data_IF_711090997476
#
_entry.id   IF_711090997476
#
_cell.length_a   1.000
_cell.length_b   1.000
_cell.length_c   1.000
_cell.angle_alpha   90.00
_cell.angle_beta   90.00
_cell.angle_gamma   90.00
#
_symmetry.space_group_name_H-M   'P 1'
#
loop_
_entity.id
_entity.type
_entity.pdbx_description
1 polymer ?
#
# COMPACT_ATOMS: atom_id res chain seq x y z
N UNK A 1 38.94 5.50 2.43
CA UNK A 1 39.18 4.82 0.97
C UNK A 1 40.55 4.93 0.98
N UNK A 2 41.62 5.92 0.64
CA UNK A 2 43.24 5.23 0.73
C UNK A 2 43.56 5.05 1.84
N UNK A 3 43.15 5.25 3.15
CA UNK A 3 43.46 4.48 4.45
C UNK A 3 42.95 2.48 4.53
N UNK A 4 41.65 2.48 3.82
CA UNK A 4 41.41 1.32 3.81
C UNK A 4 41.93 0.24 2.70
N UNK A 5 42.72 0.63 1.69
CA UNK A 5 43.68 0.39 0.73
C UNK A 5 44.92 -0.07 0.94
N UNK A 6 45.42 1.18 2.09
CA UNK A 6 46.22 0.62 2.65
C UNK A 6 47.03 -0.09 3.77
N UNK A 7 45.57 -0.44 4.48
CA UNK A 7 45.43 -1.24 5.57
C UNK A 7 45.28 -2.85 4.66
N UNK A 8 44.38 -2.87 3.94
CA UNK A 8 43.92 -4.38 2.81
C UNK A 8 45.48 -4.52 2.48
N UNK A 9 46.61 -4.03 2.00
CA UNK A 9 48.11 -3.94 1.45
C UNK A 9 48.83 -4.44 2.32
N UNK A 10 48.75 -3.71 3.90
CA UNK A 10 49.93 -3.78 4.74
C UNK A 10 50.64 -4.89 5.02
N UNK A 11 50.27 -6.31 4.96
CA UNK A 11 51.07 -7.24 4.92
C UNK A 11 52.18 -7.37 3.59
N UNK A 12 51.79 -6.38 2.98
CA UNK A 12 52.48 -6.43 1.20
C UNK A 12 53.50 -5.55 1.77
N UNK A 13 53.29 -4.48 2.01
CA UNK A 13 54.39 -3.56 2.48
C UNK A 13 55.22 -3.52 3.60
N UNK A 14 54.95 -4.21 4.60
CA UNK A 14 56.06 -4.54 5.59
C UNK A 14 56.39 -5.96 4.83
N UNK A 15 56.59 -6.87 3.69
CA UNK A 15 56.85 -7.49 3.11
C UNK A 15 57.96 -7.13 2.08
N UNK A 16 57.63 -6.17 1.77
CA UNK A 16 58.22 -5.41 0.43
C UNK A 16 59.37 -4.61 1.19
N UNK A 17 59.37 -3.73 2.40
CA UNK A 17 60.26 -2.93 3.29
C UNK A 17 60.82 -4.34 3.87
N UNK A 18 60.53 -5.33 4.37
CA UNK A 18 61.75 -5.92 4.64
C UNK A 18 62.62 -6.64 3.65
N UNK A 19 62.11 -7.34 2.54
CA UNK A 19 63.31 -7.35 1.49
C UNK A 19 64.30 -6.38 0.96
N UNK A 20 63.56 -5.19 1.57
CA UNK A 20 65.15 -4.30 0.63
C UNK A 20 65.55 -3.68 1.95
N UNK A 21 65.21 -4.06 3.91
CA UNK A 21 66.09 -4.09 4.82
C UNK A 21 66.89 -5.25 4.54
N UNK A 22 66.71 -6.35 4.19
CA UNK A 22 68.08 -7.56 4.04
C UNK A 22 68.71 -7.13 2.95
N UNK A 23 68.38 -6.70 1.75
CA UNK A 23 69.21 -6.27 0.55
C UNK A 23 70.66 -4.80 1.50
N UNK A 24 69.73 -4.58 1.80
CA UNK A 24 70.30 -2.91 2.33
C UNK A 24 71.46 -3.43 3.46
N UNK A 25 71.01 -4.57 4.37
CA UNK A 25 72.11 -5.02 5.51
C UNK A 25 73.22 -5.82 4.81
N UNK A 26 72.74 -6.72 3.62
CA UNK A 26 73.91 -7.30 2.99
C UNK A 26 75.03 -6.80 2.15
N UNK A 27 74.34 -5.22 1.52
CA UNK A 27 75.30 -4.60 1.14
C UNK A 27 76.23 -3.85 2.06
N UNK A 28 75.29 -3.33 3.09
CA UNK A 28 76.26 -2.90 4.78
C UNK A 28 77.16 -3.59 5.03
N UNK A 29 77.17 -5.81 5.38
CA UNK A 29 78.00 -6.36 5.54
C UNK A 29 79.42 -6.65 4.67
N UNK A 30 79.21 -6.19 3.39
CA UNK A 30 79.95 -6.30 2.08
C UNK A 30 80.90 -4.52 2.25
N UNK A 31 80.67 -4.05 2.84
CA UNK A 31 81.19 -2.41 2.67
C UNK A 31 81.62 -2.41 1.26
N UNK A 32 80.12 -1.94 0.66
CA UNK A 32 80.38 -1.98 -0.60
C UNK A 32 79.85 -0.20 -0.37
N UNK A 33 80.22 0.81 -2.24
CA UNK A 33 79.94 1.95 -1.89
C UNK A 33 78.64 2.12 -1.67
N UNK A 34 78.25 3.26 -0.88
CA UNK A 34 76.62 3.37 -0.75
C UNK A 34 75.94 4.05 -2.36
N UNK A 35 76.62 4.07 -3.28
CA UNK A 35 75.98 4.65 -4.29
C UNK A 35 75.69 3.27 -4.80
N UNK A 36 75.56 1.94 -4.76
CA UNK A 36 75.37 0.98 -5.08
C UNK A 36 74.32 0.03 -4.83
N UNK A 37 74.15 1.03 -3.11
CA UNK A 37 72.57 0.18 -2.53
C UNK A 37 71.56 1.41 -3.07
N UNK A 38 71.77 2.52 -3.15
CA UNK A 38 71.11 3.65 -3.27
C UNK A 38 70.08 3.73 -4.48
N UNK A 39 70.86 3.33 -5.72
CA UNK A 39 70.15 3.27 -7.10
C UNK A 39 69.51 1.91 -7.05
N UNK A 40 69.66 0.62 -6.62
CA UNK A 40 68.49 -0.11 -7.10
C UNK A 40 67.57 -0.10 -5.89
N UNK A 41 67.69 0.55 -4.93
CA UNK A 41 66.55 1.05 -3.68
C UNK A 41 65.19 1.82 -4.04
N UNK A 42 66.31 2.92 -4.76
CA UNK A 42 65.08 3.92 -5.86
C UNK A 42 64.51 3.20 -6.88
N UNK A 43 65.55 2.33 -7.87
CA UNK A 43 64.58 1.49 -8.80
C UNK A 43 63.31 0.60 -7.88
N UNK A 44 63.35 0.10 -7.32
CA UNK A 44 62.63 -0.89 -6.50
C UNK A 44 61.36 -0.02 -5.83
N UNK A 45 61.57 1.11 -5.57
CA UNK A 45 60.74 2.02 -4.67
C UNK A 45 59.78 2.48 -5.50
N UNK A 46 60.38 2.90 -7.55
CA UNK A 46 59.46 3.44 -8.41
C UNK A 46 58.76 2.40 -8.59
N UNK A 47 59.33 1.32 -8.98
CA UNK A 47 58.49 0.31 -9.07
C UNK A 47 57.38 -0.06 -8.00
N UNK A 48 57.48 -0.05 -6.99
CA UNK A 48 57.08 -0.65 -6.00
C UNK A 48 55.69 0.45 -6.40
N UNK A 49 55.72 1.83 -6.27
CA UNK A 49 54.79 3.03 -6.25
C UNK A 49 54.28 2.74 -7.66
N UNK A 50 54.32 3.04 -8.52
CA UNK A 50 53.73 2.64 -9.84
C UNK A 50 52.73 1.36 -10.03
N UNK A 51 53.44 0.34 -9.52
CA UNK A 51 52.23 -0.77 -9.00
C UNK A 51 51.41 -0.30 -8.46
N UNK A 52 51.91 0.16 -7.21
CA UNK A 52 50.46 0.53 -5.93
C UNK A 52 49.84 1.47 -6.33
N UNK A 53 50.06 2.24 -7.48
CA UNK A 53 49.51 3.41 -8.08
C UNK A 53 48.40 2.65 -9.05
N UNK A 54 48.82 1.94 -10.00
CA UNK A 54 47.77 1.10 -10.71
C UNK A 54 47.18 0.16 -9.79
N UNK A 55 47.50 -0.54 -8.82
CA UNK A 55 46.22 -1.40 -8.31
C UNK A 55 45.75 -0.51 -7.35
N UNK A 56 45.51 0.77 -6.86
CA UNK A 56 45.02 1.75 -6.35
C UNK A 56 43.87 2.26 -7.32
N UNK A 57 43.88 2.69 -8.36
CA UNK A 57 43.03 2.89 -9.53
C UNK A 57 42.48 2.42 -9.71
N UNK A 58 42.97 0.47 -9.96
CA UNK A 58 41.66 -0.66 -10.10
C UNK A 58 40.55 -0.54 -9.44
N UNK A 59 41.16 -0.68 -8.18
CA UNK A 59 40.38 -0.57 -6.99
C UNK A 59 39.47 0.66 -7.18
N UNK A 60 39.56 1.57 -6.99
CA UNK A 60 38.90 2.93 -6.88
C UNK A 60 37.59 2.81 -8.06
N UNK A 61 38.28 1.88 -9.13
CA UNK A 61 37.06 1.91 -10.51
C UNK A 61 36.07 0.79 -9.97
N UNK A 62 36.78 -0.39 -9.20
CA UNK A 62 35.53 -1.27 -8.86
C UNK A 62 34.80 -0.95 -8.21
N UNK A 63 35.41 -0.13 -7.03
CA UNK A 63 34.37 0.47 -5.59
C UNK A 63 33.23 1.49 -6.57
N UNK A 64 33.32 2.53 -7.56
CA UNK A 64 32.60 3.36 -7.63
C UNK A 64 31.30 2.79 -8.92
N UNK A 65 32.08 1.30 -9.57
CA UNK A 65 31.31 0.16 -9.85
C UNK A 65 29.60 -0.24 -8.87
N UNK A 66 30.35 -1.19 -7.78
CA UNK A 66 29.42 -1.40 -6.92
C UNK A 66 28.78 -0.09 -6.00
N UNK A 67 28.38 0.74 -6.28
CA UNK A 67 28.19 2.13 -5.75
C UNK A 67 27.02 2.32 -6.12
N UNK A 68 27.24 2.10 -7.86
CA UNK A 68 25.84 1.91 -8.58
C UNK A 68 25.31 0.70 -8.97
N UNK A 69 25.73 -0.72 -7.77
CA UNK A 69 25.16 -1.91 -7.82
C UNK A 69 25.31 -2.65 -8.97
N UNK A 70 26.60 -1.85 -9.62
CA UNK A 70 26.98 -2.45 -10.83
C UNK A 70 27.81 -3.87 -10.80
N UNK A 71 27.62 -4.99 -10.81
CA UNK A 71 28.93 -6.01 -10.55
C UNK A 71 29.79 -6.11 -11.39
N UNK A 72 31.35 -5.61 -11.39
CA UNK A 72 32.70 -5.85 -11.77
C UNK A 72 32.96 -7.21 -11.91
N UNK A 73 33.91 -7.14 -12.98
CA UNK A 73 34.43 -8.11 -13.04
C UNK A 73 35.31 -9.22 -11.86
N UNK A 74 35.43 -10.35 -11.53
CA UNK A 74 35.59 -10.48 -10.27
C UNK A 74 37.23 -10.98 -10.24
N UNK A 75 38.22 -10.02 -10.21
CA UNK A 75 39.03 -10.49 -10.37
C UNK A 75 40.42 -11.53 -8.85
N UNK A 76 39.48 -11.67 -8.04
CA UNK A 76 39.95 -13.36 -7.84
C UNK A 76 38.89 -14.15 -7.02
N UNK A 77 39.36 -15.64 -6.71
CA UNK A 77 38.37 -16.73 -6.09
C UNK A 77 37.06 -15.97 -5.55
N UNK A 78 37.65 -15.42 -4.51
CA UNK A 78 36.14 -15.27 -3.44
C UNK A 78 35.70 -14.15 -3.69
N UNK A 79 35.78 -13.08 -4.71
CA UNK A 79 35.15 -12.20 -5.53
C UNK A 79 34.06 -13.02 -6.47
N UNK A 80 34.73 -13.72 -7.03
CA UNK A 80 33.75 -14.96 -7.97
C UNK A 80 32.40 -15.98 -7.27
N UNK A 81 32.93 -16.43 -6.06
CA UNK A 81 32.35 -17.08 -5.19
C UNK A 81 30.94 -15.85 -3.99
N UNK A 82 31.52 -15.09 -3.95
CA UNK A 82 30.38 -13.64 -3.60
C UNK A 82 29.11 -13.04 -4.56
N UNK A 83 29.97 -13.34 -5.96
CA UNK A 83 29.02 -13.11 -6.67
C UNK A 83 28.03 -14.21 -7.30
N UNK A 84 28.63 -15.50 -7.06
CA UNK A 84 27.49 -16.20 -7.10
C UNK A 84 26.40 -16.80 -6.41
N UNK A 85 27.01 -16.57 -4.77
CA UNK A 85 26.25 -16.28 -3.60
C UNK A 85 25.23 -15.35 -4.18
N UNK A 86 25.34 -14.14 -4.00
CA UNK A 86 24.27 -12.87 -4.69
C UNK A 86 23.75 -12.95 -5.61
N UNK A 87 24.38 -13.77 -6.87
CA UNK A 87 23.18 -14.55 -7.92
C UNK A 87 22.11 -15.17 -7.50
N UNK A 88 22.74 -16.46 -6.33
CA UNK A 88 21.54 -17.30 -6.30
C UNK A 88 20.44 -16.35 -5.02
N UNK A 89 21.24 -15.69 -4.50
CA UNK A 89 19.83 -14.98 -3.05
C UNK A 89 18.89 -14.44 -4.06
N UNK A 90 19.76 -12.98 -5.49
CA UNK A 90 18.56 -12.60 -6.16
C UNK A 90 17.61 -13.38 -7.13
N UNK A 91 18.11 -14.54 -7.23
CA UNK A 91 17.14 -15.36 -7.74
C UNK A 91 16.10 -16.09 -7.22
N UNK A 92 16.70 -16.78 -5.58
CA UNK A 92 15.51 -17.22 -4.68
C UNK A 92 14.69 -16.00 -4.23
N UNK A 93 14.99 -14.89 -4.14
CA UNK A 93 14.39 -13.24 -3.20
C UNK A 93 12.74 -13.26 -4.91
N UNK A 94 13.67 -13.25 -6.35
CA UNK A 94 12.57 -13.44 -7.29
C UNK A 94 11.74 -13.93 -7.36
N UNK A 95 12.15 -15.44 -7.15
CA UNK A 95 11.32 -16.88 -7.33
C UNK A 95 10.32 -16.61 -6.00
N UNK A 96 10.73 -15.90 -5.00
CA UNK A 96 9.89 -15.95 -4.06
C UNK A 96 8.86 -15.33 -3.88
N UNK A 97 9.28 -13.74 -4.48
CA UNK A 97 8.18 -13.06 -5.47
C UNK A 97 7.40 -13.31 -6.50
N UNK A 98 7.34 -13.45 -6.92
CA UNK A 98 6.29 -14.36 -8.03
C UNK A 98 6.28 -15.10 -7.42
N UNK A 99 6.23 -16.15 -6.87
CA UNK A 99 5.18 -16.88 -5.48
C UNK A 99 4.70 -16.27 -5.09
N UNK A 100 4.51 -15.53 -4.36
CA UNK A 100 3.81 -14.92 -3.15
C UNK A 100 2.74 -14.15 -4.31
N UNK A 101 3.02 -13.84 -5.30
CA UNK A 101 2.06 -12.78 -6.66
C UNK A 101 1.21 -13.89 -6.87
N UNK A 102 2.02 -14.93 -7.23
CA UNK A 102 0.92 -16.19 -8.20
C UNK A 102 0.43 -16.31 -7.10
N UNK A 103 0.44 -17.03 -5.86
CA UNK A 103 -0.42 -17.29 -4.85
C UNK A 103 -1.65 -16.08 -4.49
N UNK A 104 -1.23 -15.12 -4.38
CA UNK A 104 -1.86 -13.86 -4.42
C UNK A 104 -3.18 -13.85 -5.40
N UNK A 105 -2.47 -14.09 -6.69
CA UNK A 105 -3.64 -13.99 -7.77
C UNK A 105 -4.48 -15.15 -7.75
N UNK A 106 -4.31 -16.14 -7.52
CA UNK A 106 -5.10 -17.63 -7.59
C UNK A 106 -5.75 -17.34 -6.53
N UNK A 107 -5.73 -16.91 -5.33
CA UNK A 107 -6.52 -16.64 -4.44
C UNK A 107 -7.93 -15.62 -4.59
N UNK A 108 -7.12 -14.44 -5.32
CA UNK A 108 -8.36 -13.24 -5.91
C UNK A 108 -9.14 -13.79 -6.81
N UNK A 109 -8.70 -14.55 -7.72
CA UNK A 109 -9.27 -15.80 -9.16
C UNK A 109 -10.13 -15.95 -8.48
N UNK A 110 -9.91 -17.29 -7.63
CA UNK A 110 -11.04 -18.26 -6.49
C UNK A 110 -11.62 -17.53 -6.23
N UNK A 111 -11.88 -16.80 -4.79
CA UNK A 111 -12.78 -15.86 -3.98
C UNK A 111 -13.56 -15.63 -5.79
N UNK A 112 -12.89 -14.87 -6.04
CA UNK A 112 -14.07 -13.90 -8.02
C UNK A 112 -15.04 -14.52 -7.88
N UNK A 113 -14.73 -16.22 -8.53
CA UNK A 113 -15.20 -17.11 -8.59
C UNK A 113 -16.02 -17.59 -7.58
N UNK A 114 -16.14 -18.06 -6.42
CA UNK A 114 -16.80 -18.30 -5.09
C UNK A 114 -17.78 -17.50 -5.03
N UNK A 115 -17.85 -15.81 -5.06
CA UNK A 115 -18.60 -15.06 -5.28
C UNK A 115 -19.66 -14.89 -6.00
N UNK A 116 -19.18 -14.85 -7.41
CA UNK A 116 -19.99 -15.22 -8.27
C UNK A 116 -20.92 -16.62 -8.81
N UNK A 117 -20.60 -17.54 -8.19
CA UNK A 117 -21.61 -18.50 -7.82
C UNK A 117 -22.46 -18.40 -6.98
N UNK A 118 -21.91 -17.63 -6.27
CA UNK A 118 -23.16 -17.23 -4.66
C UNK A 118 -24.07 -16.07 -4.80
N UNK A 119 -24.04 -15.43 -6.06
CA UNK A 119 -25.05 -14.83 -6.84
C UNK A 119 -26.10 -15.49 -7.59
N UNK A 120 -26.10 -16.19 -7.48
CA UNK A 120 -26.64 -17.41 -8.62
C UNK A 120 -28.14 -17.92 -7.54
N UNK A 121 -27.41 -18.29 -6.64
CA UNK A 121 -28.19 -19.22 -5.50
C UNK A 121 -29.34 -17.74 -5.53
N UNK A 122 -28.57 -16.63 -4.30
CA UNK A 122 -29.43 -15.36 -3.65
C UNK A 122 -30.67 -15.14 -5.19
N UNK A 123 -29.92 -14.81 -6.40
CA UNK A 123 -31.01 -14.71 -7.66
C UNK A 123 -32.16 -15.72 -7.93
N UNK A 124 -31.77 -16.76 -7.06
CA UNK A 124 -32.73 -17.59 -7.12
C UNK A 124 -33.89 -17.75 -6.36
N UNK A 125 -33.25 -17.31 -4.43
CA UNK A 125 -33.87 -17.38 -3.57
C UNK A 125 -34.79 -16.12 -3.60
N UNK A 126 -34.15 -15.29 -4.34
CA UNK A 126 -34.87 -13.74 -4.08
C UNK A 126 -36.62 -14.07 -5.44
N UNK A 127 -36.01 -14.81 -6.02
CA UNK A 127 -37.20 -14.87 -7.53
C UNK A 127 -38.76 -15.74 -6.58
N UNK A 128 -38.02 -16.89 -5.68
CA UNK A 128 -38.82 -17.81 -4.80
C UNK A 128 -39.78 -16.45 -3.87
N UNK A 129 -38.87 -16.03 -3.43
CA UNK A 129 -39.80 -14.70 -2.10
C UNK A 129 -40.57 -13.59 -2.88
N UNK A 130 -40.27 -13.12 -3.86
CA UNK A 130 -41.20 -12.55 -4.78
C UNK A 130 -42.59 -13.50 -5.04
N UNK A 131 -42.56 -14.37 -4.82
CA UNK A 131 -44.01 -15.22 -5.02
C UNK A 131 -44.56 -15.29 -4.17
N UNK A 132 -44.65 -14.75 -3.19
CA UNK A 132 -44.83 -14.72 -1.99
C UNK A 132 -45.16 -13.21 -0.94
N UNK A 133 -46.02 -12.61 -0.61
CA UNK A 133 -46.16 -11.34 -0.31
C UNK A 133 -46.77 -11.98 1.60
N UNK A 134 -45.64 -12.52 2.25
CA UNK A 134 -46.12 -12.83 3.51
C UNK A 134 -44.77 -12.10 4.69
N UNK A 135 -44.91 -12.07 5.57
CA UNK A 135 -44.04 -11.42 7.20
C UNK A 135 -42.40 -12.20 6.61
N UNK A 136 -42.91 -13.61 6.66
CA UNK A 136 -41.63 -14.57 6.63
C UNK A 136 -40.54 -13.98 5.11
N UNK A 137 -41.21 -13.94 3.89
CA UNK A 137 -41.46 -13.53 2.42
C UNK A 137 -40.19 -12.46 2.85
N UNK A 138 -40.96 -11.47 3.28
CA UNK A 138 -40.47 -9.63 3.66
C UNK A 138 -39.12 -9.78 4.52
N UNK A 139 -39.53 -10.74 5.72
CA UNK A 139 -37.94 -10.87 6.20
C UNK A 139 -36.64 -11.88 5.86
N UNK A 140 -37.17 -12.75 5.23
CA UNK A 140 -36.13 -13.51 4.13
C UNK A 140 -35.37 -12.25 2.91
N UNK A 141 -35.89 -11.61 2.48
CA UNK A 141 -35.93 -10.83 1.42
C UNK A 141 -34.99 -9.91 2.24
N UNK A 142 -34.75 -9.34 3.14
CA UNK A 142 -34.02 -8.02 4.04
C UNK A 142 -32.47 -8.83 4.63
N UNK A 143 -32.85 -10.73 5.23
CA UNK A 143 -31.35 -11.41 4.88
C UNK A 143 -30.71 -11.56 3.69
N UNK A 144 -31.45 -11.33 2.58
CA UNK A 144 -30.78 -11.86 1.08
C UNK A 144 -30.15 -10.72 0.68
N UNK A 145 -31.17 -9.45 1.08
CA UNK A 145 -30.45 -8.06 0.77
C UNK A 145 -28.96 -7.94 1.22
N UNK A 146 -28.68 -8.17 2.31
CA UNK A 146 -27.67 -8.13 3.39
C UNK A 146 -26.91 -9.25 2.84
N UNK A 147 -26.87 -10.47 2.56
CA UNK A 147 -25.84 -11.49 2.29
C UNK A 147 -25.18 -11.00 0.94
N UNK A 148 -26.26 -10.11 -0.34
CA UNK A 148 -26.02 -9.68 -1.32
C UNK A 148 -24.60 -8.72 -1.13
N UNK A 149 -24.85 -7.61 -0.25
CA UNK A 149 -24.53 -6.68 0.18
C UNK A 149 -22.91 -7.37 0.43
N UNK A 150 -22.81 -8.05 1.52
CA UNK A 150 -21.79 -9.21 1.84
C UNK A 150 -20.52 -9.63 0.51
N UNK A 151 -21.70 -10.06 -0.18
CA UNK A 151 -20.30 -11.00 -1.20
C UNK A 151 -20.32 -9.32 -2.09
N UNK A 152 -21.18 -8.42 -2.41
CA UNK A 152 -20.50 -6.84 -2.92
C UNK A 152 -19.32 -6.60 -2.34
N UNK A 153 -19.03 -6.54 -0.86
CA UNK A 153 -17.83 -6.39 0.26
C UNK A 153 -17.04 -6.98 -0.24
N UNK A 154 -17.04 -8.07 -0.46
CA UNK A 154 -15.92 -8.77 -0.66
C UNK A 154 -15.24 -8.80 -2.00
N UNK A 155 -15.82 -8.59 -3.20
CA UNK A 155 -15.38 -8.70 -4.29
C UNK A 155 -14.79 -7.16 -4.20
N UNK A 156 -15.53 -6.04 -3.87
CA UNK A 156 -14.99 -4.82 -3.40
C UNK A 156 -13.39 -4.98 -3.12
N UNK A 157 -12.98 -5.62 -1.99
CA UNK A 157 -12.13 -5.84 -1.53
C UNK A 157 -11.67 -6.33 -2.03
N UNK A 158 -11.44 -7.69 -2.69
CA UNK A 158 -10.60 -8.03 -3.65
C UNK A 158 -9.94 -7.37 -4.76
N UNK A 159 -11.11 -6.82 -5.37
CA UNK A 159 -10.63 -5.61 -6.78
C UNK A 159 -9.90 -4.59 -5.92
N UNK A 160 -9.74 -4.04 -4.82
CA UNK A 160 -8.99 -3.00 -4.46
C UNK A 160 -7.61 -3.04 -4.08
N UNK A 161 -7.36 -5.04 -4.26
CA UNK A 161 -5.67 -4.76 -3.58
C UNK A 161 -5.50 -5.50 -4.82
N UNK A 162 -6.02 -5.61 -6.33
CA UNK A 162 -5.71 -5.92 -7.41
C UNK A 162 -4.73 -4.65 -7.96
N UNK A 163 -3.67 -5.03 -8.54
CA UNK A 163 -2.67 -3.83 -9.07
C UNK A 163 -3.02 -3.75 -10.47
N UNK A 164 -4.58 -4.46 -10.97
CA UNK A 164 -5.33 -4.14 -12.36
C UNK A 164 -6.36 -3.39 -12.09
N UNK A 165 -6.81 -3.25 -11.08
CA UNK A 165 -8.09 -2.18 -10.91
C UNK A 165 -7.99 -0.70 -11.80
N UNK A 166 -8.33 -1.05 -12.85
CA UNK A 166 -8.42 -0.05 -13.99
C UNK A 166 -9.48 1.47 -13.78
N UNK A 167 -8.94 2.33 -12.64
CA UNK A 167 -10.22 2.98 -12.47
C UNK A 167 -10.43 4.35 -14.09
N UNK A 168 -11.60 4.15 -13.98
CA UNK A 168 -12.19 5.05 -14.85
C UNK A 168 -12.94 6.63 -14.53
N UNK A 169 -11.32 7.42 -14.51
CA UNK A 169 -11.74 8.77 -13.73
C UNK A 169 -12.26 9.57 -15.11
N UNK A 170 -13.48 10.42 -14.59
CA UNK A 170 -13.87 11.04 -15.84
C UNK A 170 -14.78 12.26 -15.15
N UNK A 171 -14.75 13.20 -15.49
CA UNK A 171 -15.83 14.34 -14.83
C UNK A 171 -17.30 13.86 -14.44
N UNK A 172 -17.72 13.50 -13.94
CA UNK A 172 -19.41 12.99 -13.24
C UNK A 172 -19.88 14.24 -12.71
N UNK A 173 -21.69 13.76 -12.56
CA UNK A 173 -22.38 14.80 -11.98
C UNK A 173 -22.41 14.22 -10.30
N UNK A 174 -22.28 14.55 -9.64
CA UNK A 174 -22.11 14.35 -8.15
C UNK A 174 -23.37 13.99 -7.82
N UNK A 175 -24.72 14.63 -8.10
CA UNK A 175 -25.96 14.32 -7.89
C UNK A 175 -26.82 12.85 -8.76
N UNK A 176 -25.88 12.76 -9.83
CA UNK A 176 -26.18 11.66 -10.53
C UNK A 176 -25.73 10.07 -9.90
N UNK A 177 -24.59 10.48 -8.84
CA UNK A 177 -24.55 9.34 -8.09
C UNK A 177 -24.80 9.30 -7.02
N UNK A 178 -25.88 10.72 -6.19
CA UNK A 178 -25.85 10.48 -4.86
C UNK A 178 -27.95 9.81 -5.20
N UNK A 179 -28.34 10.41 -6.24
CA UNK A 179 -29.70 10.05 -6.31
C UNK A 179 -29.63 8.35 -6.25
N UNK A 180 -30.00 8.05 -7.12
CA UNK A 180 -29.03 6.59 -6.98
C UNK A 180 -29.42 6.03 -5.58
N UNK A 181 -28.44 6.12 -4.98
CA UNK A 181 -28.21 5.65 -3.47
C UNK A 181 -28.97 6.30 -2.43
N UNK A 182 -30.03 6.96 -2.35
CA UNK A 182 -31.20 7.46 -1.44
C UNK A 182 -31.74 6.65 -1.93
N UNK A 183 -32.27 6.32 -3.23
CA UNK A 183 -33.19 5.38 -4.25
C UNK A 183 -33.35 4.20 -3.05
N UNK A 184 -31.89 3.47 -3.29
CA UNK A 184 -32.06 2.09 -2.56
C UNK A 184 -31.92 2.08 -1.27
N UNK A 185 -32.15 2.88 -0.30
CA UNK A 185 -32.43 3.28 0.84
C UNK A 185 -33.56 3.56 0.98
N UNK A 186 -34.74 4.16 0.30
CA UNK A 186 -35.51 4.41 0.16
C UNK A 186 -36.94 3.78 1.46
N UNK A 187 -37.09 2.31 1.14
CA UNK A 187 -38.00 1.17 2.00
C UNK A 187 -37.47 1.57 3.47
N UNK A 188 -36.25 1.59 3.47
CA UNK A 188 -35.44 1.69 5.09
C UNK A 188 -35.77 3.40 5.93
N UNK A 189 -36.04 4.25 5.10
CA UNK A 189 -36.36 5.46 5.65
C UNK A 189 -37.62 5.30 5.89
N UNK A 190 -38.98 4.76 4.98
CA UNK A 190 -39.80 4.62 5.53
C UNK A 190 -40.30 3.08 6.20
N UNK A 191 -39.76 2.44 6.63
CA UNK A 191 -39.92 1.66 7.69
C UNK A 191 -39.31 2.15 8.86
N UNK A 192 -38.26 2.64 9.23
CA UNK A 192 -38.07 3.51 10.41
C UNK A 192 -38.52 4.92 10.49
N UNK A 193 -39.24 5.26 9.64
CA UNK A 193 -40.17 6.68 10.04
C UNK A 193 -38.53 7.88 10.07
N UNK A 194 -37.74 7.96 9.09
CA UNK A 194 -36.23 8.84 9.02
C UNK A 194 -36.95 9.80 7.89
N UNK A 195 -36.25 11.20 8.30
CA UNK A 195 -36.19 12.33 7.31
C UNK A 195 -35.50 11.89 6.40
N UNK A 196 -35.42 12.32 5.05
CA UNK A 196 -34.16 12.47 3.86
C UNK A 196 -34.12 14.06 3.26
N UNK A 197 -33.44 14.80 4.39
CA UNK A 197 -32.99 16.06 3.54
C UNK A 197 -31.86 16.19 2.57
N UNK A 198 -32.03 16.06 1.35
CA UNK A 198 -31.03 16.08 0.24
C UNK A 198 -31.10 17.61 -0.41
N UNK A 199 -30.10 18.08 -0.36
CA UNK A 199 -29.62 19.45 -1.30
C UNK A 199 -28.80 19.34 -2.33
N UNK A 200 -29.35 19.05 -3.36
CA UNK A 200 -28.77 19.36 -4.89
C UNK A 200 -27.68 20.33 -4.96
N UNK A 201 -26.12 19.13 -4.98
CA UNK A 201 -25.20 19.71 -5.16
C UNK A 201 -24.85 20.40 -6.40
N UNK A 202 -25.34 20.30 -7.93
CA UNK A 202 -25.04 21.12 -8.87
C UNK A 202 -23.96 21.13 -9.20
N UNK A 203 -22.72 19.98 -8.44
CA UNK A 203 -21.12 19.90 -8.83
C UNK A 203 -20.64 19.05 -9.64
N UNK A 204 -19.95 19.14 -10.24
CA UNK A 204 -19.26 17.87 -10.83
C UNK A 204 -17.52 17.93 -10.44
N UNK A 205 -17.42 16.94 -10.39
CA UNK A 205 -15.79 16.17 -9.62
C UNK A 205 -15.38 14.60 -10.48
N UNK A 206 -14.39 15.16 -10.51
CA UNK A 206 -12.93 14.43 -11.53
C UNK A 206 -12.73 13.08 -10.45
N UNK A 207 -13.78 11.84 -10.83
CA UNK A 207 -13.73 10.85 -9.70
C UNK A 207 -14.36 9.72 -10.96
N UNK A 208 -14.49 8.38 -10.53
CA UNK A 208 -15.08 7.09 -10.93
C UNK A 208 -16.47 7.09 -10.39
N UNK A 209 -17.31 7.18 -10.79
CA UNK A 209 -18.41 6.72 -10.73
C UNK A 209 -18.87 5.85 -9.83
N UNK A 210 -18.49 4.51 -9.76
CA UNK A 210 -18.86 3.19 -9.24
C UNK A 210 -17.99 2.98 -8.40
N UNK A 211 -16.88 3.62 -8.17
CA UNK A 211 -16.24 3.60 -6.64
C UNK A 211 -16.63 4.59 -5.79
N UNK A 212 -16.92 5.66 -5.92
CA UNK A 212 -17.85 6.91 -5.77
C UNK A 212 -19.11 6.61 -5.55
N UNK A 213 -19.60 5.29 -5.98
CA UNK A 213 -20.92 5.58 -5.48
C UNK A 213 -21.46 4.32 -4.28
N UNK A 214 -20.04 2.98 -4.27
CA UNK A 214 -19.53 2.81 -3.51
C UNK A 214 -19.51 3.58 -2.03
N UNK A 215 -18.80 4.55 -2.22
CA UNK A 215 -18.47 4.84 -0.56
C UNK A 215 -19.86 5.78 -0.34
N UNK A 216 -20.44 6.68 -1.06
CA UNK A 216 -21.63 6.96 -1.08
C UNK A 216 -22.93 6.09 -0.29
N UNK A 217 -22.82 4.88 -1.40
CA UNK A 217 -23.91 3.50 -0.24
C UNK A 217 -23.25 3.61 0.89
N UNK A 218 -22.09 3.05 1.10
CA UNK A 218 -21.40 2.94 2.50
C UNK A 218 -21.82 3.82 3.45
N UNK A 219 -21.53 4.73 3.25
CA UNK A 219 -22.11 6.01 4.11
C UNK A 219 -23.12 5.76 4.94
N UNK A 220 -24.05 6.15 3.57
CA UNK A 220 -25.42 6.22 3.81
C UNK A 220 -26.33 4.51 4.69
N UNK A 221 -25.70 3.52 4.43
CA UNK A 221 -26.17 2.62 4.84
C UNK A 221 -25.62 2.16 6.32
N UNK A 222 -24.45 2.91 6.91
CA UNK A 222 -24.36 3.31 8.06
C UNK A 222 -24.70 4.47 8.62
N UNK A 223 -25.36 5.56 8.25
CA UNK A 223 -26.24 6.42 9.07
C UNK A 223 -27.81 5.73 9.24
N UNK A 224 -28.31 5.25 7.61
CA UNK A 224 -29.36 4.29 8.20
C UNK A 224 -29.73 3.40 9.03
N UNK A 225 -28.65 2.69 9.61
CA UNK A 225 -28.31 1.47 10.50
C UNK A 225 -28.70 2.08 11.82
N UNK A 226 -27.58 3.37 12.16
CA UNK A 226 -27.67 3.78 13.25
C UNK A 226 -27.92 4.88 13.95
N UNK A 227 -29.27 5.39 12.58
CA UNK A 227 -30.16 6.21 13.19
C UNK A 227 -31.59 5.31 13.36
N UNK A 228 -32.11 5.35 14.47
CA UNK A 228 -33.23 4.96 15.04
C UNK A 228 -34.29 5.79 14.61
N UNK A 229 -34.54 7.32 15.02
CA UNK A 229 -35.41 8.25 15.05
C UNK A 229 -34.63 9.37 14.47
N UNK A 230 -35.38 10.33 14.16
CA UNK A 230 -34.66 11.31 13.17
C UNK A 230 -34.61 11.74 11.71
N UNK A 231 -33.64 12.04 11.32
CA UNK A 231 -33.39 11.62 9.83
C UNK A 231 -31.66 11.83 9.52
N UNK A 232 -31.55 11.84 8.20
CA UNK A 232 -30.26 12.06 7.15
C UNK A 232 -30.13 13.24 6.50
N UNK A 233 -28.94 14.22 6.37
CA UNK A 233 -28.83 15.01 5.85
C UNK A 233 -27.59 15.02 4.65
N UNK A 234 -27.87 15.10 3.71
CA UNK A 234 -26.27 15.02 2.40
C UNK A 234 -26.72 16.84 1.61
N UNK A 235 -25.74 17.46 1.94
CA UNK A 235 -25.60 18.80 1.26
C UNK A 235 -24.13 18.74 1.12
N UNK A 236 -23.63 19.82 0.74
CA UNK A 236 -22.05 20.59 0.46
C UNK A 236 -21.96 21.75 1.46
N UNK A 237 -21.35 21.57 2.28
CA UNK A 237 -20.57 22.36 3.39
C UNK A 237 -19.81 23.24 2.76
N UNK A 238 -18.77 23.09 2.39
CA UNK A 238 -18.11 23.82 1.03
C UNK A 238 -17.77 23.44 -0.38
N UNK A 239 -17.03 24.57 -1.40
CA UNK A 239 -17.14 23.48 -2.18
C UNK A 239 -16.03 22.41 -2.28
N UNK A 240 -16.63 21.53 -2.61
CA UNK A 240 -15.61 20.36 -2.66
C UNK A 240 -15.84 19.35 -2.05
N UNK A 241 -16.34 19.84 -1.06
CA UNK A 241 -16.53 19.01 0.35
C UNK A 241 -17.97 18.39 0.80
N UNK A 242 -18.65 17.40 0.14
CA UNK A 242 -20.03 16.28 0.44
C UNK A 242 -20.10 15.84 2.36
N UNK A 243 -21.35 16.43 2.71
CA UNK A 243 -21.45 16.06 3.91
C UNK A 243 -22.60 15.05 4.15
N UNK A 244 -22.17 14.11 4.60
CA UNK A 244 -23.90 12.79 5.22
C UNK A 244 -23.70 12.83 6.60
N UNK A 245 -24.42 13.25 6.70
CA UNK A 245 -24.42 14.08 8.67
C UNK A 245 -26.24 12.98 8.94
N UNK A 246 -26.12 11.99 10.02
CA UNK A 246 -27.13 11.50 10.57
C UNK A 246 -27.37 11.78 11.96
N UNK A 247 -28.80 11.75 12.79
CA UNK A 247 -28.83 11.80 13.79
C UNK A 247 -29.05 10.86 14.79
N UNK A 248 -27.99 9.83 14.50
CA UNK A 248 -28.49 8.59 14.99
C UNK A 248 -27.70 8.46 16.44
N UNK A 249 -26.83 7.25 16.72
CA UNK A 249 -26.67 7.32 18.33
C UNK A 249 -25.26 7.72 18.42
N UNK A 250 -24.47 8.30 17.57
CA UNK A 250 -23.48 8.68 17.21
C UNK A 250 -22.21 7.65 17.92
N UNK A 251 -20.65 8.76 17.62
CA UNK A 251 -19.91 7.83 18.08
C UNK A 251 -18.77 7.95 19.10
N UNK A 252 -18.34 7.39 20.10
CA UNK A 252 -17.55 7.40 21.08
C UNK A 252 -16.10 8.22 21.09
N UNK A 253 -15.43 9.40 21.32
CA UNK A 253 -14.92 9.91 21.32
C UNK A 253 -13.42 9.08 20.99
N UNK A 254 -13.42 7.86 21.87
CA UNK A 254 -12.19 6.68 22.08
C UNK A 254 -12.00 6.30 20.31
N UNK A 255 -13.27 6.07 20.14
CA UNK A 255 -13.44 5.02 18.85
C UNK A 255 -13.34 5.55 17.63
N UNK A 256 -13.85 7.21 17.37
CA UNK A 256 -13.62 8.18 16.53
C UNK A 256 -12.36 8.38 15.70
N UNK A 257 -11.14 7.92 15.84
CA UNK A 257 -9.78 7.72 15.41
C UNK A 257 -9.75 6.53 14.77
N UNK A 258 -10.10 5.54 15.06
CA UNK A 258 -9.98 3.88 15.03
C UNK A 258 -11.13 3.16 13.55
N UNK A 259 -12.35 4.17 13.70
CA UNK A 259 -13.16 3.58 12.75
C UNK A 259 -13.28 3.39 11.46
N UNK A 260 -12.31 3.79 10.44
CA UNK A 260 -11.45 3.82 9.32
C UNK A 260 -10.32 2.29 9.54
N UNK A 261 -9.87 2.03 10.78
CA UNK A 261 -9.18 0.88 10.59
C UNK A 261 -9.85 -0.36 10.22
N UNK A 262 -8.93 -1.51 9.73
CA UNK A 262 -9.42 -2.49 9.12
C UNK A 262 -9.84 -3.41 10.39
N UNK A 263 -10.99 -4.07 9.80
CA UNK A 263 -12.16 -4.89 10.85
C UNK A 263 -12.33 -4.18 12.55
N UNK A 264 -12.43 -2.85 12.60
CA UNK A 264 -12.64 -2.29 13.72
C UNK A 264 -14.19 -1.90 13.74
N UNK A 265 -14.94 -2.80 14.64
CA UNK A 265 -16.18 -2.53 15.28
C UNK A 265 -16.67 -1.44 16.51
N UNK A 266 -15.94 -0.57 16.98
CA UNK A 266 -15.82 0.49 18.21
C UNK A 266 -16.83 -0.82 19.66
N UNK A 267 -17.04 0.11 20.57
CA UNK A 267 -17.73 -0.52 21.75
C UNK A 267 -19.21 -0.71 21.13
N UNK A 268 -19.76 -0.56 20.18
CA UNK A 268 -21.57 -0.70 19.36
C UNK A 268 -21.60 -1.77 19.09
N UNK A 269 -20.54 -1.95 18.09
CA UNK A 269 -20.21 -3.60 17.44
C UNK A 269 -20.03 -4.63 17.78
N UNK A 270 -19.84 -4.21 19.64
CA UNK A 270 -19.32 -5.37 20.20
C UNK A 270 -20.94 -5.73 20.97
N UNK A 271 -21.94 -5.23 20.93
CA UNK A 271 -23.25 -5.41 21.18
C UNK A 271 -23.96 -6.37 19.74
N UNK A 272 -23.50 -5.43 18.71
CA UNK A 272 -24.24 -5.72 17.57
C UNK A 272 -23.12 -7.30 17.01
N UNK A 273 -23.18 -7.95 17.75
CA UNK A 273 -22.14 -9.07 16.21
C UNK A 273 -22.31 -8.91 14.89
N UNK A 274 -22.77 -8.06 14.28
CA UNK A 274 -23.42 -7.94 12.84
C UNK A 274 -22.31 -6.78 12.39
N UNK A 275 -21.35 -6.23 12.82
CA UNK A 275 -20.57 -5.56 12.18
C UNK A 275 -19.32 -6.13 12.40
N UNK A 276 -18.81 -6.24 10.83
CA UNK A 276 -17.56 -6.32 10.11
C UNK A 276 -16.61 -5.35 10.33
N UNK A 277 -16.71 -4.40 10.23
CA UNK A 277 -16.24 -3.06 10.45
C UNK A 277 -15.03 -2.75 9.19
N UNK A 278 -15.56 -3.27 8.07
CA UNK A 278 -15.04 -3.63 6.72
C UNK A 278 -15.27 -2.26 5.81
N UNK A 279 -16.66 -1.99 5.84
CA UNK A 279 -16.99 -0.81 5.14
C UNK A 279 -16.80 0.24 5.46
N UNK A 280 -16.54 0.82 6.13
CA UNK A 280 -15.58 2.39 6.24
C UNK A 280 -14.11 2.51 6.25
N UNK A 281 -13.19 1.26 6.55
CA UNK A 281 -12.14 0.82 6.26
C UNK A 281 -11.85 0.90 4.07
N UNK A 282 -13.04 0.03 3.74
CA UNK A 282 -12.90 0.48 1.99
C UNK A 282 -13.48 1.57 2.09
N UNK A 283 -13.74 2.19 2.30
CA UNK A 283 -14.28 3.53 2.13
C UNK A 283 -13.01 4.95 2.28
N UNK A 284 -12.43 4.59 2.47
CA UNK A 284 -11.02 5.15 3.20
C UNK A 284 -10.03 4.94 2.31
N UNK A 285 -10.08 3.26 1.56
CA UNK A 285 -9.00 3.20 0.47
C UNK A 285 -9.46 3.66 -0.59
N UNK A 286 -11.01 3.58 -0.61
CA UNK A 286 -11.41 4.09 -2.30
C UNK A 286 -10.97 5.58 -1.92
N UNK A 287 -11.32 5.96 -1.06
CA UNK A 287 -11.32 7.74 -1.14
C UNK A 287 -9.45 8.25 -1.22
N UNK A 288 -8.67 7.17 -1.06
CA UNK A 288 -7.31 7.62 -1.04
C UNK A 288 -6.50 7.23 -2.52
N UNK A 289 -7.67 6.15 -3.06
CA UNK A 289 -6.94 5.35 -4.71
C UNK A 289 -7.35 6.87 -5.36
N UNK A 290 -8.61 7.58 -4.74
CA UNK A 290 -9.52 8.47 -5.81
C UNK A 290 -8.78 9.66 -5.81
N UNK A 291 -8.32 10.17 -4.84
CA UNK A 291 -7.65 11.09 -4.33
C UNK A 291 -7.99 11.93 -3.54
N UNK A 292 -9.06 11.49 -2.95
CA UNK A 292 -10.20 12.01 -2.04
C UNK A 292 -10.00 12.03 -0.71
N UNK A 293 -10.53 12.70 0.17
CA UNK A 293 -10.13 12.44 1.79
C UNK A 293 -11.62 12.62 1.97
N UNK A 294 -11.65 11.01 3.23
CA UNK A 294 -12.83 10.79 3.92
C UNK A 294 -12.48 11.12 5.32
N UNK A 295 -13.48 11.65 6.37
CA UNK A 295 -13.20 12.24 7.98
C UNK A 295 -14.60 11.75 8.35
N UNK A 296 -14.57 11.79 9.88
CA UNK A 296 -15.50 11.69 10.39
C UNK A 296 -15.69 12.77 11.52
N UNK A 297 -16.84 13.46 11.70
CA UNK A 297 -17.22 14.28 12.87
C UNK A 297 -18.18 13.53 14.30
N UNK A 298 -18.51 12.78 14.79
CA UNK A 298 -19.41 12.88 15.84
C UNK A 298 -19.36 13.72 17.13
N UNK A 299 -20.51 12.72 17.76
CA UNK A 299 -20.96 12.97 19.52
C UNK A 299 -22.02 11.86 20.04
N UNK A 300 -21.71 11.35 21.19
CA UNK A 300 -22.22 10.48 21.16
C UNK A 300 -23.88 11.12 21.72
N UNK A 301 -24.50 10.25 21.38
CA UNK A 301 -26.21 10.77 21.48
C UNK A 301 -26.40 11.45 20.25
N UNK A 302 -25.73 12.38 19.48
CA UNK A 302 -25.87 13.85 19.11
C UNK A 302 -26.19 13.49 16.92
N UNK A 303 -25.37 12.25 16.93
CA UNK A 303 -25.08 11.40 15.55
C UNK A 303 -23.85 11.91 14.68
N UNK A 304 -23.74 11.21 13.69
CA UNK A 304 -22.61 11.09 12.86
C UNK A 304 -22.50 11.81 11.63
N UNK A 305 -21.52 12.80 10.96
CA UNK A 305 -21.08 13.57 10.48
C UNK A 305 -19.96 13.34 9.42
N UNK A 306 -20.34 12.26 8.35
CA UNK A 306 -19.28 11.72 7.18
C UNK A 306 -18.53 12.90 6.52
N UNK A 307 -17.50 13.47 6.05
CA UNK A 307 -16.90 14.49 4.87
C UNK A 307 -16.34 13.75 4.20
N UNK A 308 -16.41 13.70 3.02
CA UNK A 308 -16.09 13.76 1.94
C UNK A 308 -15.77 14.73 1.25
N UNK A 309 -14.11 14.88 0.98
CA UNK A 309 -13.41 16.31 0.31
C UNK A 309 -13.07 15.55 -0.92
N UNK A 310 -13.99 16.16 -1.75
CA UNK A 310 -13.35 15.43 -3.22
C UNK A 310 -12.44 16.89 -4.33
N UNK A 311 -12.68 17.65 -3.46
CA UNK A 311 -11.19 18.26 -4.08
C UNK A 311 -9.50 17.61 -4.26
N UNK A 312 -9.35 18.09 -5.52
CA UNK A 312 -8.17 16.93 -5.76
C UNK A 312 -6.96 17.17 -4.83
N UNK A 313 -6.62 16.53 -4.06
CA UNK A 313 -5.00 16.33 -3.74
C UNK A 313 -4.06 15.96 -4.59
N UNK A 314 -2.97 15.89 -4.52
CA UNK A 314 -2.20 15.92 -5.78
C UNK A 314 -1.76 14.35 -5.19
N UNK A 315 -2.15 13.98 -6.21
CA UNK A 315 -1.93 12.22 -5.91
C UNK A 315 -0.30 12.06 -6.25
N UNK A 316 0.58 11.63 -5.60
CA UNK A 316 2.16 11.39 -5.80
C UNK A 316 2.00 10.06 -6.85
N UNK A 317 1.64 10.03 -7.66
CA UNK A 317 1.82 8.96 -8.72
C UNK A 317 3.30 9.23 -9.17
N UNK A 318 4.88 8.70 -8.57
CA UNK A 318 5.56 8.89 -9.33
C UNK A 318 5.33 7.74 -9.94
#
# INVERSE_FOLDING_TARGET
MFGDYLKSRIKILILLLGVEAVFASVYFLFDLPVVTVVYPLILSSVLILTAGVIDFLLVLNKHKKLQKIVFPEPSGLLEKDYQEIIGKLKEEQEYSRKKTTSDYNNMVEYYTIWAHQIKTPIASMRLQIQSEDSDVARRLDGDLNRIEAYVEMVLTFLRLDSDSTDYVIKEIDLDAVIKPAIRKFARDFISKKLTMDFKPTETRVLSDEKWLSFVIEQVLSNAVKYTNEGGIKIYMDKPGILCVEDSGIGINAADLPRIFENGYTGFNGREDKRASGIGLYLCKRICDNLGHKISAESEQGAGTKIRIDLNKHDIGIE
#
